data_IF_620737684377
#
_entry.id   IF_620737684377
#
_cell.length_a   1.000
_cell.length_b   1.000
_cell.length_c   1.000
_cell.angle_alpha   90.00
_cell.angle_beta   90.00
_cell.angle_gamma   90.00
#
_symmetry.space_group_name_H-M   'P 1'
#
loop_
_entity.id
_entity.type
_entity.pdbx_description
1 polymer ?
#
# COMPACT_ATOMS: atom_id res chain seq x y z
N UNK A 1 24.23 17.48 -17.18
CA UNK A 1 24.29 15.95 -17.17
C UNK A 1 22.75 15.73 -18.05
N UNK A 2 22.89 14.41 -18.06
CA UNK A 2 21.64 13.53 -19.83
C UNK A 2 20.25 12.88 -18.89
N UNK A 3 20.69 12.83 -17.91
CA UNK A 3 19.69 12.26 -16.64
C UNK A 3 18.89 13.30 -15.48
N UNK A 4 18.50 12.69 -15.06
CA UNK A 4 18.39 13.51 -13.34
C UNK A 4 19.49 14.63 -12.97
N UNK A 5 18.96 16.16 -12.74
CA UNK A 5 19.73 16.98 -12.42
C UNK A 5 19.46 17.75 -11.77
N UNK A 6 20.12 18.76 -11.04
CA UNK A 6 19.55 20.03 -10.45
C UNK A 6 19.38 21.12 -11.56
N UNK A 7 19.05 22.31 -11.01
CA UNK A 7 18.86 23.53 -11.97
C UNK A 7 20.05 24.26 -11.36
N UNK A 8 20.92 23.90 -9.74
CA UNK A 8 21.93 24.58 -9.46
C UNK A 8 23.18 22.91 -9.99
N UNK A 9 23.96 23.95 -10.69
CA UNK A 9 25.21 23.76 -11.98
C UNK A 9 25.89 22.88 -11.26
N UNK A 10 25.89 23.25 -9.18
CA UNK A 10 26.95 22.44 -8.16
C UNK A 10 26.68 21.59 -7.22
N UNK A 11 25.05 21.04 -7.28
CA UNK A 11 24.77 20.24 -7.03
C UNK A 11 24.02 19.07 -7.70
N UNK A 12 25.07 17.79 -7.62
CA UNK A 12 25.26 16.66 -8.04
C UNK A 12 23.82 15.54 -7.30
N UNK A 13 23.97 15.37 -5.58
CA UNK A 13 23.45 14.41 -5.11
C UNK A 13 21.91 13.57 -5.87
N UNK A 14 21.10 14.09 -6.52
CA UNK A 14 20.21 13.92 -7.57
C UNK A 14 20.94 12.77 -8.47
N UNK A 15 21.65 13.39 -9.32
CA UNK A 15 22.43 12.81 -10.50
C UNK A 15 23.02 11.21 -9.91
N UNK A 16 24.07 11.16 -8.86
CA UNK A 16 24.44 10.06 -8.16
C UNK A 16 23.43 9.19 -7.84
N UNK A 17 21.91 9.73 -6.81
CA UNK A 17 21.43 8.83 -6.04
C UNK A 17 20.73 7.87 -7.36
N UNK A 18 20.40 8.46 -8.45
CA UNK A 18 20.10 8.06 -9.46
C UNK A 18 20.59 7.23 -10.16
N UNK A 19 21.86 7.35 -10.11
CA UNK A 19 22.75 6.20 -10.68
C UNK A 19 22.97 5.33 -9.57
N UNK A 20 23.02 5.51 -8.43
CA UNK A 20 23.05 4.47 -7.93
C UNK A 20 21.96 3.60 -7.89
N UNK A 21 20.74 4.13 -7.82
CA UNK A 21 19.69 3.32 -8.09
C UNK A 21 19.58 2.38 -9.42
N UNK A 22 20.07 3.13 -10.57
CA UNK A 22 19.91 2.16 -12.25
C UNK A 22 20.92 1.23 -11.58
N UNK A 23 22.35 1.60 -11.17
CA UNK A 23 23.27 0.58 -11.15
C UNK A 23 22.48 -0.99 -10.12
N UNK A 24 21.67 -0.81 -8.97
CA UNK A 24 20.81 -1.78 -8.37
C UNK A 24 20.03 -2.50 -9.10
N UNK A 25 19.42 -1.78 -10.26
CA UNK A 25 18.23 -1.81 -11.44
C UNK A 25 19.22 -2.86 -12.61
N UNK A 26 20.55 -2.72 -12.89
CA UNK A 26 21.18 -3.13 -13.69
C UNK A 26 22.01 -2.47 -14.65
N UNK A 27 20.83 -1.23 -14.92
CA UNK A 27 21.03 -0.19 -15.85
C UNK A 27 20.27 0.67 -16.17
N UNK A 28 20.26 2.26 -16.59
CA UNK A 28 19.68 3.34 -16.39
C UNK A 28 18.10 2.91 -17.26
N UNK A 29 18.11 2.07 -18.26
CA UNK A 29 17.19 1.70 -18.94
C UNK A 29 16.47 0.87 -18.41
N UNK A 30 16.49 -0.18 -17.38
CA UNK A 30 16.40 -0.53 -16.13
C UNK A 30 15.49 0.42 -14.99
N UNK A 31 15.42 1.58 -15.17
CA UNK A 31 14.24 2.45 -15.00
C UNK A 31 13.64 3.14 -15.38
N UNK A 32 13.48 2.71 -16.63
CA UNK A 32 12.08 2.86 -17.62
C UNK A 32 10.82 2.11 -17.33
N UNK A 33 9.82 2.76 -17.13
CA UNK A 33 8.49 2.39 -17.18
C UNK A 33 8.49 2.03 -15.20
N UNK A 34 8.87 2.42 -14.15
CA UNK A 34 9.08 2.40 -13.24
C UNK A 34 7.96 2.77 -12.95
N UNK A 35 7.35 1.95 -11.44
CA UNK A 35 6.47 2.56 -10.48
C UNK A 35 6.96 3.16 -9.50
N UNK A 36 6.04 3.92 -9.39
CA UNK A 36 6.70 5.34 -8.05
C UNK A 36 6.49 4.35 -6.98
N UNK A 37 5.06 4.30 -6.68
CA UNK A 37 4.91 3.41 -5.52
C UNK A 37 6.42 2.07 -4.99
N UNK A 38 7.15 1.52 -5.94
CA UNK A 38 7.95 0.65 -5.63
C UNK A 38 9.27 1.82 -5.47
N UNK A 39 9.39 2.67 -5.70
CA UNK A 39 10.77 3.35 -5.99
C UNK A 39 10.31 4.35 -4.36
N UNK A 40 8.91 4.92 -3.96
CA UNK A 40 9.11 5.69 -2.83
C UNK A 40 9.42 4.22 -1.17
N UNK A 41 8.72 3.13 -1.49
CA UNK A 41 9.02 1.75 -0.56
C UNK A 41 10.89 1.37 -0.52
N UNK A 42 11.57 1.13 -1.92
CA UNK A 42 12.34 1.81 -1.38
C UNK A 42 13.49 2.60 -1.38
N UNK A 43 13.19 3.99 -1.26
CA UNK A 43 13.75 5.09 -1.10
C UNK A 43 13.58 5.35 0.75
N UNK A 44 12.52 5.10 1.67
CA UNK A 44 11.84 5.32 2.31
C UNK A 44 11.84 4.39 3.01
N UNK A 45 11.48 3.11 2.77
CA UNK A 45 11.33 1.47 3.68
C UNK A 45 9.86 1.39 4.38
N UNK A 46 8.81 2.34 3.85
CA UNK A 46 8.08 2.67 4.14
C UNK A 46 7.17 1.92 3.45
N UNK A 47 5.62 1.96 3.73
CA UNK A 47 4.33 0.75 3.08
C UNK A 47 3.68 1.84 2.10
N UNK A 48 3.77 1.49 0.78
CA UNK A 48 3.16 2.51 -0.47
C UNK A 48 1.86 1.34 -0.89
N UNK A 49 0.41 2.09 -0.43
CA UNK A 49 -0.76 2.09 -0.92
C UNK A 49 -1.02 2.51 -2.22
N UNK A 50 -1.33 2.00 -3.49
CA UNK A 50 -2.07 2.47 -4.84
C UNK A 50 -3.10 2.02 -4.63
N UNK A 51 -4.46 3.49 -5.32
CA UNK A 51 -5.47 3.74 -5.15
C UNK A 51 -5.83 4.22 -6.57
N UNK A 52 -6.72 3.83 -7.13
CA UNK A 52 -7.93 4.03 -8.53
C UNK A 52 -8.57 4.96 -7.90
N UNK A 53 -8.27 6.06 -8.74
CA UNK A 53 -9.24 7.72 -8.38
C UNK A 53 -10.74 7.11 -9.46
N UNK A 54 -10.61 6.56 -10.75
CA UNK A 54 -11.24 6.45 -11.46
C UNK A 54 -12.36 6.01 -11.13
N UNK A 55 -11.88 4.28 -10.95
CA UNK A 55 -12.69 2.95 -10.70
C UNK A 55 -13.52 3.12 -9.38
N UNK A 56 -13.12 3.76 -8.39
CA UNK A 56 -13.76 3.76 -7.38
C UNK A 56 -14.84 4.50 -6.77
N UNK A 57 -15.54 4.92 -7.94
CA UNK A 57 -16.39 6.24 -7.49
C UNK A 57 -16.20 6.69 -6.77
N UNK A 58 -14.93 7.67 -6.82
CA UNK A 58 -15.02 8.85 -5.72
C UNK A 58 -15.42 10.21 -6.35
N UNK A 59 -15.76 10.36 -7.73
CA UNK A 59 -15.80 11.23 -8.59
C UNK A 59 -17.65 11.21 -7.84
N UNK A 60 -18.31 10.64 -8.00
CA UNK A 60 -19.93 10.69 -8.19
C UNK A 60 -20.16 10.53 -6.37
N UNK A 61 -19.24 10.19 -5.44
CA UNK A 61 -19.43 10.19 -4.63
C UNK A 61 -18.96 11.15 -3.55
N UNK A 62 -19.67 12.13 -2.52
CA UNK A 62 -18.98 13.30 -1.60
C UNK A 62 -18.51 12.28 -0.55
N UNK A 63 -19.04 11.71 -0.06
CA UNK A 63 -19.16 10.87 1.34
C UNK A 63 -17.55 10.33 0.98
N UNK A 64 -17.31 9.38 0.00
CA UNK A 64 -16.11 8.59 -0.06
C UNK A 64 -14.90 9.71 -0.40
N UNK A 65 -15.25 10.67 -1.23
CA UNK A 65 -14.47 11.74 -1.55
C UNK A 65 -13.50 12.86 -0.11
N UNK A 66 -14.52 12.98 0.68
CA UNK A 66 -14.73 13.21 1.94
C UNK A 66 -13.46 12.73 2.69
N UNK A 67 -13.50 10.97 2.75
CA UNK A 67 -13.52 10.51 3.33
C UNK A 67 -11.89 10.30 3.06
N UNK A 68 -11.73 10.01 1.55
CA UNK A 68 -10.10 10.10 0.92
C UNK A 68 -9.28 11.65 1.33
N UNK A 69 -10.08 12.51 1.18
CA UNK A 69 -9.46 13.52 1.80
C UNK A 69 -8.88 13.48 3.17
N UNK A 70 -9.33 13.33 4.13
CA UNK A 70 -9.10 13.35 5.59
C UNK A 70 -7.89 12.79 5.34
N UNK A 71 -7.97 11.50 4.82
CA UNK A 71 -6.82 9.95 4.90
C UNK A 71 -5.53 10.70 4.20
N UNK A 72 -5.59 11.23 2.72
CA UNK A 72 -5.00 12.02 2.01
C UNK A 72 -3.93 13.32 3.11
N UNK A 73 -4.67 13.30 3.98
CA UNK A 73 -4.16 14.71 4.79
C UNK A 73 -3.65 14.08 6.02
N UNK A 74 -4.43 13.07 6.22
CA UNK A 74 -3.55 12.71 7.37
C UNK A 74 -2.45 11.72 7.68
N UNK A 75 -2.18 11.34 6.11
CA UNK A 75 -0.58 10.73 5.33
C UNK A 75 0.17 11.74 5.21
N UNK A 76 -0.37 13.00 5.03
CA UNK A 76 0.96 14.02 4.60
C UNK A 76 1.00 14.84 6.07
N UNK A 77 -0.24 15.27 6.70
CA UNK A 77 0.45 15.20 8.34
C UNK A 77 1.17 14.42 9.55
N UNK A 78 1.56 13.08 8.89
CA UNK A 78 2.13 12.04 9.19
C UNK A 78 3.88 11.94 8.71
N UNK A 79 4.23 13.28 7.87
CA UNK A 79 5.39 13.08 7.02
C UNK A 79 5.14 12.18 5.59
N UNK A 80 4.26 11.06 5.86
CA UNK A 80 4.48 10.39 4.44
C UNK A 80 4.11 10.77 3.36
N UNK A 81 4.46 10.48 2.09
CA UNK A 81 4.94 10.74 0.70
C UNK A 81 3.92 10.39 -0.07
N UNK A 82 3.59 11.24 -1.15
CA UNK A 82 2.60 10.90 -1.71
C UNK A 82 2.92 11.60 -3.58
N UNK A 83 2.39 10.48 -4.07
CA UNK A 83 2.28 10.61 -5.57
C UNK A 83 0.83 10.32 -6.32
N UNK A 84 0.94 11.03 -6.92
CA UNK A 84 -0.56 11.02 -7.90
C UNK A 84 -0.37 11.01 -9.61
N UNK A 85 -0.93 10.36 -10.34
CA UNK A 85 -0.40 10.48 -11.76
C UNK A 85 -2.24 10.11 -12.92
N UNK A 86 -1.64 10.50 -13.89
CA UNK A 86 -2.88 10.61 -15.25
C UNK A 86 -2.82 9.35 -15.65
N UNK A 87 -3.26 8.30 -16.23
CA UNK A 87 -2.97 7.44 -16.65
C UNK A 87 -3.29 7.73 -18.56
N UNK A 88 -1.96 7.41 -18.85
CA UNK A 88 -1.94 7.20 -20.31
C UNK A 88 -2.56 5.79 -21.18
N UNK A 89 -3.43 5.71 -21.60
CA UNK A 89 -3.67 5.01 -22.51
C UNK A 89 -3.58 3.89 -23.55
N UNK A 90 -2.73 4.94 -24.05
CA UNK A 90 -2.02 4.51 -25.42
C UNK A 90 -0.03 5.29 -25.54
N UNK A 91 0.64 4.54 -26.08
CA UNK A 91 2.02 5.31 -26.27
C UNK A 91 1.71 7.00 -26.81
N UNK A 92 1.31 7.14 -27.59
CA UNK A 92 0.93 8.58 -28.14
C UNK A 92 0.36 9.67 -27.04
N UNK A 93 -0.15 9.21 -26.17
CA UNK A 93 -0.82 9.81 -25.22
C UNK A 93 0.37 9.81 -23.68
N UNK A 94 1.73 9.38 -23.91
CA UNK A 94 2.76 9.32 -22.91
C UNK A 94 2.98 10.29 -22.72
N UNK A 95 3.42 11.26 -22.22
CA UNK A 95 3.83 12.62 -21.20
C UNK A 95 2.93 13.79 -22.49
N UNK A 96 2.03 13.48 -23.00
CA UNK A 96 1.20 14.50 -23.49
C UNK A 96 0.31 15.45 -23.04
N UNK A 97 0.35 16.46 -23.27
CA UNK A 97 -0.13 17.51 -22.59
C UNK A 97 -1.72 17.88 -22.51
N UNK A 98 -2.76 18.44 -21.65
CA UNK A 98 -3.46 18.31 -21.52
C UNK A 98 -4.25 19.33 -21.80
N UNK A 99 -5.17 20.22 -22.45
CA UNK A 99 -5.60 21.45 -22.40
C UNK A 99 -5.86 22.43 -21.03
N UNK A 100 -5.88 21.77 -19.65
CA UNK A 100 -5.77 22.46 -18.65
C UNK A 100 -4.19 22.38 -18.09
N UNK A 101 -3.35 22.11 -18.61
CA UNK A 101 -1.75 21.99 -18.57
C UNK A 101 -1.31 20.73 -17.45
N UNK A 102 -2.36 20.26 -17.41
CA UNK A 102 -1.24 18.50 -16.97
C UNK A 102 -1.14 17.63 -18.33
N UNK A 103 -0.18 16.88 -17.72
CA UNK A 103 0.67 16.07 -18.34
C UNK A 103 0.03 14.79 -17.83
N UNK A 104 0.02 13.79 -19.16
CA UNK A 104 -0.42 12.27 -19.02
C UNK A 104 0.92 11.30 -19.07
N UNK A 105 0.18 10.19 -18.32
CA UNK A 105 1.30 9.16 -18.31
C UNK A 105 2.83 9.35 -17.39
N UNK A 106 2.46 10.67 -16.47
CA UNK A 106 3.59 11.22 -15.75
C UNK A 106 3.43 11.42 -14.37
N UNK A 107 4.72 11.09 -13.78
CA UNK A 107 4.18 11.21 -11.91
C UNK A 107 4.13 12.45 -11.43
N UNK A 108 3.40 13.10 -10.27
CA UNK A 108 3.38 14.60 -9.82
C UNK A 108 3.82 13.77 -8.29
N UNK A 109 4.13 14.89 -7.63
CA UNK A 109 4.18 14.64 -6.19
C UNK A 109 3.46 15.47 -5.33
N UNK A 110 2.75 15.10 -4.85
CA UNK A 110 1.56 16.13 -3.80
C UNK A 110 2.56 16.40 -2.51
N UNK A 111 2.93 17.76 -2.74
CA UNK A 111 3.71 18.72 -1.60
C UNK A 111 2.62 19.41 -0.57
N UNK A 112 1.81 19.56 -0.80
CA UNK A 112 0.50 20.01 0.55
C UNK A 112 -0.28 19.71 0.30
N UNK A 113 -1.07 19.74 1.30
CA UNK A 113 -2.93 19.02 1.67
C UNK A 113 -3.25 19.98 2.64
N UNK A 114 -4.58 20.88 2.34
CA UNK A 114 -4.91 21.53 3.48
C UNK A 114 -6.17 21.81 3.48
N UNK A 115 -7.12 22.72 4.49
CA UNK A 115 -8.61 23.44 4.34
C UNK A 115 -8.25 24.63 4.45
N UNK A 116 -8.62 25.06 3.44
CA UNK A 116 -8.40 27.19 2.74
C UNK A 116 -9.81 27.26 3.56
N UNK A 117 -9.96 28.45 4.28
CA UNK A 117 -10.97 29.14 4.71
C UNK A 117 -10.74 30.44 3.77
N UNK A 118 -12.29 30.30 3.39
CA UNK A 118 -12.41 31.61 2.60
C UNK A 118 -13.18 32.57 2.96
N UNK A 119 -12.77 33.61 2.34
CA UNK A 119 -13.61 35.11 3.22
C UNK A 119 -12.28 36.14 4.30
N UNK A 120 -12.42 37.42 4.44
CA UNK A 120 -11.95 38.19 4.53
C UNK A 120 -12.75 38.54 6.22
N UNK A 121 -11.59 39.12 7.36
CA UNK A 121 -11.85 39.42 8.35
C UNK A 121 -12.47 38.53 9.38
N UNK A 122 -13.00 39.09 10.79
CA UNK A 122 -13.68 38.16 11.73
C UNK A 122 -14.98 37.29 11.28
N UNK A 123 -15.63 37.59 10.23
CA UNK A 123 -16.77 36.99 9.95
C UNK A 123 -16.33 35.42 9.11
N UNK A 124 -15.22 35.11 8.88
CA UNK A 124 -14.83 34.29 8.47
C UNK A 124 -14.55 33.40 9.10
N UNK A 125 -14.06 33.56 10.54
CA UNK A 125 -14.12 32.70 11.69
C UNK A 125 -15.29 32.09 12.24
N UNK A 126 -16.25 32.56 12.25
CA UNK A 126 -17.76 32.19 12.33
C UNK A 126 -18.48 31.20 10.72
N UNK A 127 -17.89 31.34 9.87
CA UNK A 127 -18.37 30.61 8.60
C UNK A 127 -17.47 29.13 8.25
N UNK A 128 -18.40 28.13 8.41
CA UNK A 128 -17.92 26.73 8.81
C UNK A 128 -17.14 26.21 6.85
N UNK A 129 -17.30 26.90 6.43
CA UNK A 129 -17.11 26.02 4.74
C UNK A 129 -15.46 26.27 4.32
N UNK A 130 -15.00 25.40 4.28
CA UNK A 130 -13.52 25.39 4.50
C UNK A 130 -13.59 24.64 2.94
N UNK A 131 -12.34 24.93 2.17
CA UNK A 131 -12.18 24.44 0.77
C UNK A 131 -11.01 23.11 1.10
N UNK A 132 -11.65 22.34 0.83
CA UNK A 132 -10.29 21.23 0.80
C UNK A 132 -9.55 21.30 -0.69
N UNK A 133 -7.95 21.89 -0.15
CA UNK A 133 -7.38 21.97 -1.36
C UNK A 133 -5.65 20.70 -1.13
N UNK A 134 -5.45 21.03 -2.67
CA UNK A 134 -4.33 19.62 -2.94
C UNK A 134 -3.16 20.70 -3.74
N UNK A 135 -1.97 20.70 -3.25
CA UNK A 135 -0.79 21.18 -4.12
C UNK A 135 0.17 20.09 -4.69
N UNK A 136 0.41 20.45 -6.03
CA UNK A 136 1.02 18.98 -6.27
C UNK A 136 2.27 19.95 -7.14
N UNK A 137 3.82 19.41 -7.58
CA UNK A 137 4.16 19.41 -8.02
C UNK A 137 4.96 18.77 -9.05
N UNK A 138 4.91 19.40 -10.38
CA UNK A 138 5.68 18.69 -11.80
C UNK A 138 7.23 18.81 -11.56
N UNK A 139 7.98 17.25 -11.65
CA UNK A 139 9.31 16.99 -11.57
C UNK A 139 9.58 17.71 -12.38
N UNK A 140 9.39 17.83 -13.82
CA UNK A 140 10.32 18.56 -14.49
C UNK A 140 10.60 20.16 -14.50
N UNK A 141 9.60 20.64 -13.28
CA UNK A 141 9.85 22.54 -12.87
C UNK A 141 9.30 23.74 -13.63
N UNK A 142 8.20 23.08 -14.60
CA UNK A 142 7.53 23.65 -15.86
C UNK A 142 5.92 23.21 -15.91
N UNK A 143 5.39 23.56 -16.21
CA UNK A 143 4.04 23.30 -17.13
C UNK A 143 2.85 22.56 -16.15
N UNK A 144 2.50 24.01 -15.69
CA UNK A 144 1.09 23.54 -14.48
C UNK A 144 -0.17 23.86 -14.93
N UNK A 145 -1.29 23.34 -13.99
CA UNK A 145 -2.23 23.79 -13.90
C UNK A 145 -2.96 24.95 -14.14
N UNK A 146 -4.02 25.03 -15.52
CA UNK A 146 -4.06 26.27 -15.67
C UNK A 146 -5.38 27.20 -15.47
N UNK A 147 -6.15 25.83 -14.55
CA UNK A 147 -7.73 25.98 -14.27
C UNK A 147 -7.84 27.25 -12.64
N UNK A 148 -8.76 26.72 -12.33
CA UNK A 148 -8.81 27.47 -10.72
C UNK A 148 -8.57 26.91 -9.84
N UNK A 149 -7.81 28.18 -8.90
CA UNK A 149 -6.65 28.42 -7.85
C UNK A 149 -5.25 28.10 -8.19
N UNK A 150 -5.02 27.85 -10.43
CA UNK A 150 -3.93 27.79 -10.72
C UNK A 150 -3.63 28.76 -10.01
N UNK A 151 -1.81 29.69 -10.17
CA UNK A 151 -1.10 30.35 -9.43
C UNK A 151 -1.56 32.05 -10.00
N UNK A 152 -2.28 31.95 -11.38
CA UNK A 152 -2.70 33.13 -11.97
C UNK A 152 -3.90 33.19 -11.72
N UNK A 153 -4.95 32.64 -10.54
CA UNK A 153 -6.38 32.32 -10.89
C UNK A 153 -6.91 33.17 -9.69
N UNK A 154 -7.90 34.04 -10.22
CA UNK A 154 -8.28 35.63 -9.85
C UNK A 154 -9.31 34.77 -8.37
N UNK A 155 -9.37 33.64 -7.97
CA UNK A 155 -10.24 32.67 -7.09
C UNK A 155 -9.00 33.35 -6.14
N UNK A 156 -7.87 33.27 -5.67
CA UNK A 156 -7.06 33.77 -5.05
C UNK A 156 -7.41 35.05 -3.82
N UNK A 157 -7.98 35.62 -4.53
CA UNK A 157 -8.62 36.95 -4.12
C UNK A 157 -9.84 37.08 -3.04
N UNK A 158 -10.01 35.88 -2.86
CA UNK A 158 -11.41 34.72 -1.71
C UNK A 158 -10.65 34.80 -0.55
N UNK A 159 -9.21 33.95 -0.58
CA UNK A 159 -8.50 33.84 0.44
C UNK A 159 -7.90 35.20 1.22
N UNK A 160 -7.58 35.73 2.02
CA UNK A 160 -6.78 36.67 2.63
C UNK A 160 -5.51 36.65 2.07
N UNK A 161 -4.62 37.62 2.31
CA UNK A 161 -3.03 37.49 2.25
C UNK A 161 -2.19 36.90 2.75
N UNK A 162 -2.68 37.06 4.69
CA UNK A 162 -1.87 36.13 5.08
C UNK A 162 -2.09 34.63 5.34
N UNK A 163 -2.71 33.73 4.83
CA UNK A 163 -3.41 32.67 4.17
C UNK A 163 -2.71 32.13 3.17
N UNK A 164 -2.43 32.99 2.24
CA UNK A 164 -2.00 33.07 0.87
C UNK A 164 -0.17 32.66 1.42
N UNK A 165 0.29 33.65 2.06
CA UNK A 165 1.36 33.72 2.37
C UNK A 165 2.35 32.64 2.77
N UNK A 166 1.23 31.87 4.33
CA UNK A 166 1.01 30.60 4.71
C UNK A 166 1.39 29.59 4.26
N UNK A 167 0.30 29.26 3.02
CA UNK A 167 0.46 28.18 2.05
C UNK A 167 1.33 28.40 0.71
N UNK A 168 2.43 29.29 0.51
CA UNK A 168 3.47 29.54 0.19
C UNK A 168 2.63 29.41 -1.65
N UNK A 169 1.81 30.37 -2.09
CA UNK A 169 1.21 30.44 -3.17
C UNK A 169 2.42 31.65 -3.55
N UNK A 170 3.01 30.84 -4.29
CA UNK A 170 4.03 31.95 -5.84
C UNK A 170 3.45 32.03 -6.86
N UNK A 171 3.78 32.73 -7.50
CA UNK A 171 3.43 33.15 -8.99
C UNK A 171 4.80 33.06 -9.89
N UNK A 172 5.24 31.75 -9.92
CA UNK A 172 6.16 31.26 -10.91
C UNK A 172 5.99 29.82 -11.59
N UNK A 173 6.88 29.78 -12.41
CA UNK A 173 6.30 28.64 -13.05
C UNK A 173 7.68 27.77 -12.62
N UNK A 174 7.42 26.91 -11.78
CA UNK A 174 8.68 26.48 -11.10
C UNK A 174 7.46 24.81 -10.84
N UNK A 175 6.75 24.55 -11.33
CA UNK A 175 5.63 23.46 -11.79
C UNK A 175 5.13 23.06 -10.38
N UNK A 176 5.12 24.24 -8.85
CA UNK A 176 4.64 23.72 -8.32
C UNK A 176 2.61 24.22 -8.26
N UNK A 177 1.37 23.77 -8.01
CA UNK A 177 0.30 24.32 -8.26
C UNK A 177 -0.70 23.93 -7.32
N UNK A 178 -1.61 24.64 -7.07
CA UNK A 178 -2.93 24.29 -6.17
C UNK A 178 -3.99 23.99 -7.05
N UNK A 179 -5.09 23.23 -6.11
CA UNK A 179 -6.39 22.78 -7.22
C UNK A 179 -7.50 22.57 -5.65
N UNK A 180 -8.54 22.59 -6.06
CA UNK A 180 -9.08 21.49 -5.29
C UNK A 180 -9.76 20.23 -5.37
N UNK A 181 -9.50 19.61 -4.27
CA UNK A 181 -9.90 18.19 -3.87
C UNK A 181 -10.61 17.49 -5.28
N UNK A 182 -11.44 18.33 -5.41
CA UNK A 182 -13.13 17.83 -6.36
C UNK A 182 -11.83 17.78 -8.11
N UNK A 183 -11.52 19.16 -8.60
CA UNK A 183 -10.83 19.12 -9.17
C UNK A 183 -9.39 18.02 -9.47
N UNK A 184 -8.94 17.84 -8.44
CA UNK A 184 -7.67 16.69 -7.96
C UNK A 184 -8.60 14.87 -8.31
N UNK A 185 -10.14 14.49 -8.04
CA UNK A 185 -10.46 13.52 -8.50
C UNK A 185 -10.94 13.77 -9.74
N UNK A 186 -11.43 14.94 -10.25
CA UNK A 186 -12.02 14.94 -11.68
C UNK A 186 -10.81 14.72 -12.76
N UNK A 187 -9.77 15.23 -12.46
CA UNK A 187 -8.37 15.01 -13.26
C UNK A 187 -7.40 14.08 -13.27
N UNK A 188 -7.10 13.19 -12.33
CA UNK A 188 -6.10 12.42 -11.82
C UNK A 188 -6.99 10.79 -11.65
N UNK A 189 -6.12 9.78 -12.19
CA UNK A 189 -6.44 8.71 -12.05
C UNK A 189 -6.13 7.96 -11.11
N UNK A 190 -4.70 8.17 -10.61
CA UNK A 190 -4.28 6.85 -9.90
C UNK A 190 -3.37 8.11 -8.67
N UNK A 191 -3.66 7.49 -7.73
CA UNK A 191 -2.56 7.63 -6.08
C UNK A 191 -1.90 6.99 -5.55
N UNK A 192 -0.75 6.99 -5.11
CA UNK A 192 0.31 6.30 -4.39
C UNK A 192 0.39 7.40 -3.05
N UNK A 193 -0.50 6.38 -1.78
CA UNK A 193 0.35 7.15 0.00
C UNK A 193 1.09 5.75 0.06
N UNK A 194 2.43 6.82 0.23
CA UNK A 194 3.54 6.09 0.99
C UNK A 194 3.58 6.72 2.61
N UNK A 195 3.35 5.66 3.20
CA UNK A 195 3.24 5.65 4.63
C UNK A 195 4.61 5.40 5.33
N UNK A 196 5.36 6.75 5.39
CA UNK A 196 6.88 6.27 6.83
C UNK A 196 5.49 5.51 8.21
N UNK A 197 5.85 4.07 8.51
CA UNK A 197 5.16 3.62 10.01
C UNK A 197 6.24 3.72 10.81
N UNK A 198 5.93 4.59 11.68
CA UNK A 198 6.11 4.67 13.34
C UNK A 198 6.49 3.70 13.81
N UNK A 199 7.24 2.70 14.16
CA UNK A 199 7.62 1.48 14.88
C UNK A 199 8.21 1.80 16.39
N UNK A 200 8.26 3.01 16.59
CA UNK A 200 9.18 3.66 17.65
C UNK A 200 8.15 3.04 18.93
N UNK A 201 8.57 2.52 20.00
CA UNK A 201 7.99 2.39 21.18
C UNK A 201 7.85 3.91 22.27
N UNK A 202 8.47 4.60 21.72
CA UNK A 202 8.49 6.24 22.20
C UNK A 202 7.69 7.48 21.37
N UNK A 203 6.24 7.25 20.98
CA UNK A 203 5.56 7.82 20.27
C UNK A 203 4.31 8.87 21.13
N UNK A 204 4.38 9.81 20.89
CA UNK A 204 2.93 10.41 20.88
C UNK A 204 2.17 10.42 19.75
N UNK A 205 2.42 9.60 19.03
CA UNK A 205 0.99 8.97 17.99
C UNK A 205 0.99 7.90 17.23
N UNK A 206 0.19 7.55 17.20
CA UNK A 206 -0.41 5.84 16.64
C UNK A 206 1.06 5.08 16.10
N UNK A 207 1.16 4.31 17.06
CA UNK A 207 2.29 3.10 16.54
C UNK A 207 1.74 2.20 15.70
N UNK A 208 2.57 1.41 14.95
CA UNK A 208 2.45 0.11 14.44
C UNK A 208 3.46 -0.61 14.53
N UNK A 209 2.87 -2.29 14.93
CA UNK A 209 3.51 -3.43 15.06
C UNK A 209 3.90 -3.32 14.25
N UNK A 210 5.00 -3.91 13.60
CA UNK A 210 5.54 -4.98 12.44
C UNK A 210 5.58 -6.22 12.29
N UNK A 211 4.94 -6.68 11.66
CA UNK A 211 6.01 -8.08 11.27
C UNK A 211 6.15 -9.01 9.81
N UNK A 212 7.81 -9.20 10.05
CA UNK A 212 8.50 -9.24 8.98
C UNK A 212 8.80 -10.89 8.59
N UNK A 213 7.98 -11.39 7.36
CA UNK A 213 8.36 -12.66 7.38
C UNK A 213 8.88 -12.58 5.99
N UNK A 214 10.28 -13.92 5.58
CA UNK A 214 10.46 -13.61 4.23
C UNK A 214 10.57 -15.54 3.65
N UNK A 215 9.71 -15.55 2.80
CA UNK A 215 9.65 -16.59 2.09
C UNK A 215 9.68 -16.53 0.65
N UNK A 216 9.46 -18.16 0.13
CA UNK A 216 9.89 -18.87 -1.33
C UNK A 216 8.64 -19.53 -1.69
N UNK A 217 8.27 -19.09 -2.80
CA UNK A 217 7.55 -20.31 -3.60
C UNK A 217 8.57 -21.16 -4.38
N UNK A 218 8.76 -22.35 -4.17
CA UNK A 218 9.80 -23.13 -4.40
C UNK A 218 9.41 -24.48 -4.77
N UNK A 219 9.31 -25.18 -5.60
CA UNK A 219 9.13 -26.52 -6.38
C UNK A 219 9.38 -27.56 -5.34
N UNK A 220 8.52 -28.09 -5.40
CA UNK A 220 9.23 -29.66 -4.94
C UNK A 220 8.20 -30.85 -5.38
N UNK A 221 8.73 -31.72 -5.43
CA UNK A 221 8.40 -33.68 -6.07
C UNK A 221 7.23 -33.82 -4.89
N UNK A 222 7.61 -33.97 -4.02
CA UNK A 222 6.42 -34.16 -2.74
C UNK A 222 5.30 -33.04 -2.20
N UNK A 223 4.21 -33.39 -2.46
CA UNK A 223 3.50 -32.06 -2.55
C UNK A 223 3.12 -31.70 -0.97
N UNK A 224 3.54 -32.27 0.30
CA UNK A 224 3.61 -31.87 1.22
C UNK A 224 4.63 -30.43 1.16
N UNK A 225 5.75 -30.92 1.08
CA UNK A 225 6.65 -29.75 0.88
C UNK A 225 6.38 -28.77 -0.38
N UNK A 226 6.12 -28.82 -1.21
CA UNK A 226 5.86 -28.05 -2.28
C UNK A 226 5.24 -27.03 -1.83
N UNK A 227 5.91 -25.70 -2.62
CA UNK A 227 5.52 -24.16 -1.97
C UNK A 227 4.96 -23.50 -3.77
N UNK A 228 4.88 -24.01 -4.56
CA UNK A 228 4.17 -23.17 -5.74
C UNK A 228 2.87 -23.77 -6.10
N UNK A 229 1.88 -23.66 -5.16
CA UNK A 229 0.71 -24.09 -5.65
C UNK A 229 -0.57 -23.33 -6.27
N UNK A 230 -0.21 -22.00 -6.87
CA UNK A 230 -0.84 -20.67 -7.34
C UNK A 230 -2.10 -20.24 -6.60
N UNK A 231 -2.61 -19.12 -7.53
CA UNK A 231 -3.93 -18.76 -6.90
C UNK A 231 -4.88 -19.62 -6.57
N UNK A 232 -6.10 -18.92 -5.71
CA UNK A 232 -7.42 -20.21 -5.13
C UNK A 232 -7.98 -20.63 -6.65
N UNK A 233 -7.52 -20.48 -7.65
CA UNK A 233 -8.50 -20.79 -8.81
C UNK A 233 -8.19 -22.72 -8.89
N UNK A 234 -6.64 -22.77 -8.17
CA UNK A 234 -5.81 -24.42 -8.47
C UNK A 234 -6.14 -24.81 -6.87
N UNK A 235 -7.37 -25.32 -7.01
CA UNK A 235 -7.48 -25.77 -5.72
C UNK A 235 -7.00 -27.18 -5.58
N UNK A 236 -6.51 -27.77 -5.96
CA UNK A 236 -5.86 -28.75 -5.39
C UNK A 236 -4.47 -28.71 -5.01
N UNK A 237 -3.68 -27.42 -5.18
CA UNK A 237 -2.49 -27.05 -4.83
C UNK A 237 -2.67 -25.96 -4.76
N UNK A 238 -3.80 -25.07 -4.19
CA UNK A 238 -3.61 -23.97 -3.45
C UNK A 238 -3.03 -23.59 -2.25
N UNK A 239 -3.49 -24.49 -1.15
CA UNK A 239 -3.05 -24.82 0.23
C UNK A 239 -1.33 -25.57 0.29
N UNK A 240 -1.22 -26.02 -0.66
CA UNK A 240 0.62 -25.85 -0.67
C UNK A 240 1.68 -24.72 -0.71
N UNK A 241 0.51 -23.53 -1.09
CA UNK A 241 1.88 -22.39 -0.71
C UNK A 241 1.77 -21.99 0.63
N UNK A 242 3.08 -20.99 0.69
CA UNK A 242 3.46 -20.81 2.33
C UNK A 242 2.51 -20.36 2.93
N UNK A 243 2.04 -20.64 4.41
CA UNK A 243 0.68 -20.48 5.02
C UNK A 243 1.50 -19.14 6.35
N UNK A 244 1.06 -18.17 6.51
CA UNK A 244 1.53 -17.71 7.53
C UNK A 244 0.65 -17.09 8.49
N UNK A 245 0.55 -17.58 9.74
CA UNK A 245 -0.65 -17.19 10.67
C UNK A 245 0.03 -15.90 11.56
N UNK A 246 -1.23 -15.03 12.01
CA UNK A 246 -1.50 -13.87 12.84
C UNK A 246 -2.99 -13.67 13.45
N UNK A 247 -2.14 -12.81 14.33
CA UNK A 247 -3.81 -12.61 15.36
C UNK A 247 -3.71 -11.39 15.90
N UNK A 248 -5.02 -10.89 15.32
CA UNK A 248 -6.00 -9.88 16.05
C UNK A 248 -6.18 -10.08 17.22
N UNK A 249 -5.77 -8.91 17.75
CA UNK A 249 -5.98 -8.95 19.34
C UNK A 249 -7.16 -8.09 19.91
N UNK A 250 -7.23 -6.91 19.05
CA UNK A 250 -8.24 -5.92 19.70
C UNK A 250 -9.72 -6.35 19.11
N UNK A 251 -10.81 -5.53 19.60
CA UNK A 251 -12.40 -6.04 19.41
C UNK A 251 -12.51 -6.08 17.53
N UNK A 252 -11.63 -5.07 17.05
CA UNK A 252 -11.59 -4.55 15.75
C UNK A 252 -10.51 -3.76 15.42
N UNK A 253 -9.29 -4.16 14.91
CA UNK A 253 -8.37 -3.62 14.11
C UNK A 253 -8.21 -3.38 12.78
N UNK A 254 -7.14 -2.40 12.40
CA UNK A 254 -6.68 -2.35 11.23
C UNK A 254 -5.62 -2.43 10.81
N UNK A 255 -5.73 -3.63 9.56
CA UNK A 255 -4.77 -4.27 9.38
C UNK A 255 -4.12 -4.29 7.80
N UNK A 256 -2.64 -3.76 8.22
CA UNK A 256 -2.07 -3.59 6.67
C UNK A 256 -1.20 -4.58 6.07
N UNK A 257 -1.32 -5.30 5.04
CA UNK A 257 -1.01 -6.66 4.30
C UNK A 257 -0.06 -6.26 2.70
N UNK A 258 1.33 -6.20 3.04
CA UNK A 258 2.13 -5.94 1.81
C UNK A 258 2.90 -7.37 1.13
N UNK A 259 2.86 -7.90 0.09
CA UNK A 259 3.13 -8.60 -0.21
C UNK A 259 4.40 -8.18 -1.23
N UNK A 260 5.33 -8.33 -0.93
CA UNK A 260 6.06 -8.23 -2.32
C UNK A 260 7.72 -8.73 -2.63
N UNK A 261 7.44 -9.16 -4.00
CA UNK A 261 8.73 -10.06 -5.04
C UNK A 261 10.29 -9.78 -4.85
N UNK A 262 11.27 -10.44 -4.91
CA UNK A 262 12.28 -9.88 -5.40
C UNK A 262 12.45 -9.19 -6.40
N UNK A 263 13.26 -7.76 -6.80
CA UNK A 263 13.32 -7.27 -7.52
C UNK A 263 14.07 -8.29 -9.13
N UNK A 264 13.22 -8.38 -9.94
CA UNK A 264 14.41 -9.05 -11.23
C UNK A 264 14.37 -7.53 -12.09
N UNK A 265 14.44 -6.83 -12.11
CA UNK A 265 15.42 -6.00 -13.12
C UNK A 265 16.41 -6.01 -13.74
N UNK A 266 17.36 -6.62 -12.92
CA UNK A 266 18.61 -6.65 -12.61
C UNK A 266 19.01 -8.24 -13.37
N UNK A 267 18.20 -8.47 -13.67
CA UNK A 267 18.11 -9.99 -14.83
C UNK A 267 17.25 -10.14 -16.04
N UNK A 268 16.87 -8.55 -16.24
CA UNK A 268 16.22 -8.13 -17.61
C UNK A 268 16.83 -9.28 -19.04
N UNK A 269 18.13 -8.80 -18.68
CA UNK A 269 18.91 -9.14 -19.94
C UNK A 269 18.70 -10.78 -20.08
N UNK A 270 18.41 -11.96 -19.18
CA UNK A 270 18.63 -13.39 -18.62
C UNK A 270 17.09 -13.63 -18.96
N UNK A 271 15.98 -12.90 -19.50
CA UNK A 271 14.43 -12.98 -20.06
C UNK A 271 13.86 -13.55 -18.79
N UNK A 272 14.51 -13.02 -17.67
CA UNK A 272 13.60 -13.51 -16.10
C UNK A 272 13.39 -12.38 -14.93
N UNK A 273 13.04 -10.84 -16.55
CA UNK A 273 13.21 -9.57 -15.55
C UNK A 273 11.98 -9.49 -15.38
N UNK A 274 10.90 -9.99 -15.67
CA UNK A 274 9.62 -9.61 -15.81
C UNK A 274 8.59 -10.02 -13.95
N UNK A 275 8.11 -9.27 -13.46
CA UNK A 275 7.42 -9.32 -12.62
C UNK A 275 6.32 -10.66 -12.44
N UNK A 276 6.49 -11.44 -11.05
CA UNK A 276 5.18 -12.85 -11.67
C UNK A 276 3.96 -12.07 -11.41
N UNK A 277 3.13 -12.55 -11.51
CA UNK A 277 1.84 -12.21 -11.21
C UNK A 277 1.72 -12.37 -9.60
N UNK A 278 1.23 -12.01 -8.42
CA UNK A 278 1.44 -12.51 -7.22
C UNK A 278 0.10 -11.69 -6.85
N UNK A 279 -0.24 -12.63 -5.87
CA UNK A 279 -1.44 -11.72 -4.87
C UNK A 279 -1.36 -13.14 -3.61
N UNK A 280 -2.44 -12.44 -2.87
CA UNK A 280 -2.69 -13.19 -1.45
C UNK A 280 -3.81 -13.43 -1.19
N UNK A 281 -4.74 -14.32 -0.12
CA UNK A 281 -5.60 -14.15 0.22
C UNK A 281 -5.38 -14.44 2.07
N UNK A 282 -6.07 -13.67 2.57
CA UNK A 282 -6.72 -14.11 3.98
C UNK A 282 -7.61 -14.79 4.57
N UNK A 283 -7.75 -15.80 5.62
CA UNK A 283 -8.80 -16.99 5.80
C UNK A 283 -8.66 -16.36 7.44
N UNK A 284 -10.19 -16.76 7.50
CA UNK A 284 -10.28 -16.99 9.36
C UNK A 284 -10.14 -17.86 9.84
N UNK A 285 -9.31 -18.48 10.93
CA UNK A 285 -9.19 -19.91 11.12
C UNK A 285 -9.36 -19.89 12.67
N UNK A 286 -8.98 -21.36 13.36
CA UNK A 286 -9.45 -21.48 14.84
C UNK A 286 -8.01 -20.98 15.46
N UNK A 287 -8.69 -20.62 17.00
CA UNK A 287 -7.66 -19.84 17.56
C UNK A 287 -7.05 -20.56 18.34
N UNK A 288 -6.71 -22.17 17.98
CA UNK A 288 -5.89 -22.64 18.74
C UNK A 288 -4.79 -23.12 17.87
N UNK A 289 -5.30 -22.72 16.28
CA UNK A 289 -4.68 -23.27 15.34
C UNK A 289 -3.04 -23.09 14.90
N UNK A 290 -2.12 -24.50 14.98
CA UNK A 290 -0.76 -24.21 14.75
C UNK A 290 -0.21 -25.38 14.02
N UNK A 291 -1.54 -25.70 12.89
CA UNK A 291 -0.77 -26.58 11.79
C UNK A 291 -1.39 -26.08 10.69
N UNK A 292 -0.69 -26.28 9.21
CA UNK A 292 -1.15 -25.98 7.79
C UNK A 292 -2.52 -26.00 7.70
N UNK A 293 -3.26 -25.36 7.18
CA UNK A 293 -4.23 -25.50 5.88
C UNK A 293 -4.46 -26.73 5.28
N UNK A 294 -5.24 -27.66 5.39
CA UNK A 294 -5.03 -28.57 4.44
C UNK A 294 -6.92 -28.79 3.82
N UNK A 295 -7.63 -27.52 4.01
CA UNK A 295 -9.03 -27.72 4.05
C UNK A 295 -9.55 -26.12 3.75
N UNK A 296 -10.12 -25.75 2.74
CA UNK A 296 -10.35 -24.11 2.54
C UNK A 296 -11.37 -23.54 3.99
N UNK A 297 -10.63 -22.59 4.33
CA UNK A 297 -11.76 -21.94 5.54
C UNK A 297 -12.08 -20.63 4.74
N UNK A 298 -12.60 -20.14 5.75
CA UNK A 298 -13.65 -18.56 5.54
C UNK A 298 -12.68 -17.55 5.01
N UNK A 299 -12.86 -16.92 4.04
CA UNK A 299 -11.69 -15.90 2.84
C UNK A 299 -12.46 -14.64 3.62
N UNK A 300 -11.55 -14.18 4.20
CA UNK A 300 -12.06 -12.71 5.22
C UNK A 300 -11.85 -11.65 4.08
N UNK A 301 -10.18 -11.73 3.73
CA UNK A 301 -10.05 -11.05 2.15
C UNK A 301 -8.61 -11.32 1.85
N UNK A 302 -8.11 -10.46 0.52
CA UNK A 302 -7.12 -10.89 -0.22
C UNK A 302 -6.65 -9.51 -0.94
N UNK A 303 -5.57 -9.85 -1.74
CA UNK A 303 -5.33 -8.84 -2.86
C UNK A 303 -5.81 -8.89 -4.05
N UNK A 304 -5.66 -8.29 -5.10
CA UNK A 304 -5.49 -8.69 -6.40
C UNK A 304 -4.53 -9.12 -6.89
N UNK A 305 -4.65 -9.70 -7.96
CA UNK A 305 -3.36 -10.24 -8.70
C UNK A 305 -2.78 -9.06 -9.57
N UNK A 306 -1.63 -8.89 -9.58
CA UNK A 306 -0.94 -7.86 -10.75
C UNK A 306 -0.08 -8.27 -11.07
N UNK A 307 0.45 -8.12 -11.97
CA UNK A 307 2.28 -8.52 -12.20
C UNK A 307 3.29 -7.20 -12.11
N UNK A 308 2.86 -6.95 -11.00
CA UNK A 308 3.39 -5.82 -9.65
C UNK A 308 4.58 -6.08 -9.31
N UNK A 309 5.72 -5.59 -8.73
CA UNK A 309 6.76 -6.02 -7.51
C UNK A 309 6.12 -5.76 -6.37
N UNK A 310 4.88 -5.25 -5.72
CA UNK A 310 4.46 -5.02 -4.74
C UNK A 310 2.31 -5.03 -4.64
N UNK A 311 2.27 -6.02 -3.93
CA UNK A 311 0.62 -6.26 -3.89
C UNK A 311 0.09 -5.25 -2.20
N UNK A 312 -1.01 -4.70 -1.97
CA UNK A 312 -1.24 -4.38 -0.87
C UNK A 312 -2.69 -4.61 -0.56
N UNK A 313 -2.60 -5.09 0.76
CA UNK A 313 -4.12 -4.77 1.77
C UNK A 313 -4.13 -4.21 2.75
N UNK A 314 -5.49 -2.99 2.36
CA UNK A 314 -5.76 -2.19 3.77
C UNK A 314 -7.31 -3.21 4.58
N UNK A 315 -7.39 -3.53 5.64
CA UNK A 315 -8.78 -4.51 5.97
C UNK A 315 -9.13 -4.18 6.69
N UNK A 316 -9.91 -3.78 7.71
CA UNK A 316 -10.64 -4.11 9.17
C UNK A 316 -10.89 -5.52 9.80
N UNK A 317 -10.24 -6.05 10.67
CA UNK A 317 -10.47 -7.48 11.19
C UNK A 317 -10.81 -7.19 12.28
N UNK A 318 -12.19 -8.02 12.79
CA UNK A 318 -11.91 -8.46 14.24
C UNK A 318 -11.55 -9.39 14.54
N UNK A 319 -11.20 -9.27 16.36
CA UNK A 319 -10.30 -10.07 17.10
C UNK A 319 -10.55 -11.82 16.43
N UNK A 320 -9.49 -12.08 16.45
CA UNK A 320 -9.41 -13.52 15.98
C UNK A 320 -8.09 -14.07 15.62
N UNK A 321 -7.65 -15.28 15.21
CA UNK A 321 -7.07 -15.88 14.63
C UNK A 321 -6.82 -15.71 12.97
N UNK A 322 -5.94 -15.53 11.89
CA UNK A 322 -5.75 -15.38 10.38
C UNK A 322 -4.57 -16.34 9.60
N UNK A 323 -5.13 -16.60 8.55
CA UNK A 323 -3.85 -17.54 8.06
C UNK A 323 -3.67 -16.25 6.31
N UNK A 324 -2.53 -16.33 6.38
CA UNK A 324 -2.32 -15.30 4.82
C UNK A 324 -1.59 -16.49 4.13
N UNK A 325 -2.27 -16.45 3.27
CA UNK A 325 -1.72 -17.65 1.96
C UNK A 325 -1.15 -17.06 0.67
N UNK A 326 0.48 -16.15 0.62
CA UNK A 326 0.37 -15.68 -0.42
C UNK A 326 1.35 -16.35 -1.67
N UNK A 327 0.38 -16.14 -3.10
CA UNK A 327 0.88 -17.01 -3.79
C UNK A 327 1.24 -16.04 -5.14
N UNK A 328 1.67 -17.29 -6.50
CA UNK A 328 1.43 -16.85 -7.72
C UNK A 328 0.51 -17.03 -8.35
N UNK A 329 0.09 -16.18 -9.55
CA UNK A 329 -1.20 -16.36 -9.87
C UNK A 329 -1.52 -18.27 -10.65
N UNK A 330 -0.42 -18.48 -11.18
CA UNK A 330 0.17 -19.51 -11.68
C UNK A 330 0.84 -20.33 -11.05
N UNK A 331 0.24 -21.44 -10.76
CA UNK A 331 1.05 -22.61 -10.03
C UNK A 331 2.19 -23.17 -10.16
N UNK A 332 3.32 -23.74 -9.69
CA UNK A 332 4.88 -23.87 -10.09
C UNK A 332 5.72 -22.89 -10.56
N UNK A 333 5.36 -21.82 -10.67
CA UNK A 333 6.01 -20.35 -10.80
C UNK A 333 7.02 -19.75 -9.46
N UNK A 334 8.45 -20.27 -9.03
CA UNK A 334 9.60 -19.90 -8.44
C UNK A 334 9.53 -18.47 -7.86
N UNK A 335 9.78 -18.00 -6.59
CA UNK A 335 10.29 -16.68 -6.52
C UNK A 335 10.53 -16.65 -4.79
N UNK A 336 11.26 -15.85 -4.52
CA UNK A 336 11.31 -15.09 -3.32
C UNK A 336 10.31 -13.69 -2.91
N UNK A 337 9.77 -14.03 -1.57
CA UNK A 337 9.53 -12.61 -1.38
C UNK A 337 9.40 -12.35 0.07
N UNK A 338 9.02 -11.21 0.20
CA UNK A 338 8.24 -10.27 1.03
C UNK A 338 7.85 -10.31 2.13
N UNK A 339 7.31 -10.49 3.21
CA UNK A 339 5.54 -10.20 3.64
C UNK A 339 5.64 -9.56 5.00
N UNK A 340 4.93 -8.33 5.20
CA UNK A 340 5.11 -7.10 5.99
C UNK A 340 3.41 -7.58 6.43
N UNK A 341 3.15 -7.29 7.85
CA UNK A 341 1.76 -7.38 8.55
C UNK A 341 1.94 -6.25 9.55
N UNK A 342 0.94 -5.71 9.33
CA UNK A 342 1.23 -4.08 10.42
C UNK A 342 -0.33 -4.30 11.14
N UNK A 343 -0.15 -4.58 12.09
CA UNK A 343 -1.34 -4.26 13.20
C UNK A 343 -1.35 -3.18 14.61
N UNK A 344 -2.08 -3.23 15.30
CA UNK A 344 -2.51 -2.27 16.26
C UNK A 344 -1.41 -2.76 17.83
N UNK A 345 -1.32 -3.78 18.03
CA UNK A 345 -0.37 -4.48 18.91
C UNK A 345 0.56 -5.34 18.30
N UNK A 346 1.39 -6.66 18.91
CA UNK A 346 2.18 -7.63 18.17
C UNK A 346 1.55 -8.79 17.99
N UNK A 347 0.99 -9.04 16.48
CA UNK A 347 0.46 -10.19 16.05
C UNK A 347 0.76 -11.65 16.15
N UNK A 348 2.17 -11.76 16.80
CA UNK A 348 2.63 -13.15 16.78
C UNK A 348 2.85 -13.68 14.95
N UNK A 349 2.88 -13.87 14.24
CA UNK A 349 3.08 -13.81 12.86
C UNK A 349 4.17 -14.45 12.91
N UNK A 350 3.68 -15.75 12.36
CA UNK A 350 4.89 -16.88 12.23
C UNK A 350 4.65 -17.73 10.80
N UNK A 351 4.97 -18.10 10.27
CA UNK A 351 4.90 -19.45 9.00
C UNK A 351 4.33 -21.23 9.77
N UNK A 352 3.22 -21.47 9.12
CA UNK A 352 2.75 -22.68 9.60
C UNK A 352 3.72 -23.66 8.76
N UNK A 353 4.45 -24.36 9.42
CA UNK A 353 5.40 -25.38 8.48
C UNK A 353 4.56 -26.99 9.25
N UNK A 354 4.10 -27.12 10.14
CA UNK A 354 3.86 -28.34 10.54
C UNK A 354 2.35 -28.91 9.72
N UNK A 355 2.63 -29.77 9.50
CA UNK A 355 1.08 -30.68 8.58
C UNK A 355 0.19 -31.70 9.35
N UNK A 356 1.08 -32.06 10.93
CA UNK A 356 0.22 -33.02 11.62
C UNK A 356 1.27 -32.77 12.90
N UNK A 357 0.06 -33.15 14.17
CA UNK A 357 0.86 -33.58 15.39
C UNK A 357 1.98 -34.26 15.25
N UNK A 358 3.35 -34.12 16.11
CA UNK A 358 4.35 -35.10 15.96
C UNK A 358 4.11 -36.71 16.67
N UNK A 359 4.55 -37.38 16.22
CA UNK A 359 4.87 -38.91 16.78
C UNK A 359 5.70 -38.63 18.11
N UNK A 360 4.96 -38.89 19.11
CA UNK A 360 5.34 -38.60 20.29
C UNK A 360 5.54 -40.55 20.87
N UNK A 361 6.53 -40.77 22.39
CA UNK A 361 6.36 -41.89 22.69
C UNK A 361 4.65 -41.87 23.30
N UNK A 362 4.49 -41.06 23.66
CA UNK A 362 2.83 -41.29 23.77
C UNK A 362 1.93 -41.58 22.92
N UNK A 363 2.54 -41.64 22.06
CA UNK A 363 1.38 -42.09 20.90
C UNK A 363 1.20 -43.59 20.63
N UNK A 364 2.02 -44.29 21.22
CA UNK A 364 1.78 -45.48 20.92
C UNK A 364 1.08 -45.72 22.72
N UNK A 365 0.70 -45.12 23.69
CA UNK A 365 0.43 -45.10 24.74
C UNK A 365 -1.08 -45.42 25.16
N UNK A 366 -0.77 -43.28 24.32
CA UNK A 366 -2.56 -42.71 24.24
C UNK A 366 -2.96 -42.62 23.07
N UNK A 367 -2.56 -43.38 22.21
CA UNK A 367 -3.25 -43.28 20.35
C UNK A 367 -2.25 -41.94 20.01
N UNK A 368 -2.53 -42.07 18.23
CA UNK A 368 -2.16 -41.01 17.56
C UNK A 368 -3.92 -40.04 17.47
N UNK A 369 -3.68 -38.95 17.29
CA UNK A 369 -4.61 -38.00 16.74
C UNK A 369 -4.97 -38.77 15.62
N UNK A 370 -6.42 -39.24 14.99
CA UNK A 370 -6.78 -39.50 13.74
C UNK A 370 -8.08 -38.66 13.28
N UNK A 371 -8.51 -37.74 13.77
CA UNK A 371 -9.21 -36.94 13.49
C UNK A 371 -8.91 -35.56 14.11
N UNK A 372 -9.82 -34.26 13.02
CA UNK A 372 -9.66 -33.10 13.37
C UNK A 372 -11.42 -32.61 13.41
N UNK A 373 -11.43 -31.85 14.70
CA UNK A 373 -12.97 -31.13 14.86
C UNK A 373 -12.86 -29.91 14.95
N UNK A 374 -13.54 -29.13 14.27
CA UNK A 374 -13.75 -27.78 14.04
C UNK A 374 -15.06 -27.28 15.42
N UNK A 375 -15.01 -26.62 16.01
CA UNK A 375 -16.06 -25.84 16.85
C UNK A 375 -15.88 -24.09 16.48
N UNK A 376 -17.23 -24.32 15.68
CA UNK A 376 -17.49 -22.68 16.18
C UNK A 376 -18.62 -22.66 17.14
N UNK A 377 -18.08 -21.96 18.22
CA UNK A 377 -19.29 -21.26 19.21
C UNK A 377 -19.30 -20.34 18.58
N UNK A 378 -21.31 -20.16 18.86
CA UNK A 378 -22.37 -19.16 17.59
C UNK A 378 -22.70 -18.37 18.96
N UNK A 379 -22.56 -18.75 19.95
CA UNK A 379 -22.97 -17.84 21.22
C UNK A 379 -23.14 -18.38 22.45
N UNK A 380 -22.37 -18.06 23.63
CA UNK A 380 -22.43 -18.49 24.94
C UNK A 380 -22.71 -17.79 26.03
N UNK A 381 -24.18 -18.77 26.44
CA UNK A 381 -24.93 -18.12 27.45
C UNK A 381 -24.97 -18.88 28.89
N UNK A 382 -24.68 -17.65 30.16
CA UNK A 382 -24.42 -18.28 31.40
C UNK A 382 -23.14 -18.46 31.91
N UNK A 383 -22.17 -18.15 31.05
CA UNK A 383 -20.68 -18.08 31.50
C UNK A 383 -20.28 -17.57 32.88
N UNK A 384 -20.22 -18.35 33.60
CA UNK A 384 -20.09 -17.75 35.02
C UNK A 384 -18.85 -16.62 34.81
N UNK A 385 -19.00 -15.22 35.02
CA UNK A 385 -17.80 -14.57 35.06
C UNK A 385 -16.74 -15.03 35.51
N UNK A 386 -15.18 -14.82 34.85
CA UNK A 386 -14.12 -15.87 35.61
C UNK A 386 -14.28 -14.75 37.18
N UNK A 387 -13.63 -15.48 37.97
CA UNK A 387 -13.37 -15.09 38.97
C UNK A 387 -11.83 -14.63 39.04
N UNK A 388 -11.42 -13.80 39.81
CA UNK A 388 -9.97 -13.08 39.51
C UNK A 388 -8.99 -13.81 39.77
N UNK A 389 -9.01 -15.11 40.26
CA UNK A 389 -8.02 -15.73 40.29
C UNK A 389 -7.80 -16.69 39.08
N UNK A 390 -8.40 -16.66 37.56
CA UNK A 390 -7.43 -17.34 36.86
C UNK A 390 -8.42 -18.71 35.92
#
# INVERSE_FOLDING_TARGET
>A
LVYCHSNDQNEFWSALMEKAYAKMCGCYEGLDGGNTADALVNFTGGVSEPMDLAENGFKDDEEKRNELFERVLKVHNRGGLISCSIRALTAADMEAKLACGLVKGHAYAVTDVRRVRLGHGLLAFFKSDKLSMIRMRNPWGEREWNGPWSDSSEEWQKVSKGERERMGVTVEDDGEFWMTFDDFIANFTDLILCRLINTSYLSVHKTWEEAVQRGCWRRHDDPLLNRTGGCSNNKLTFLQNPQYMFDVKKPKDEVLICLQQKDRRATLKEGRGENLPIGFDVHRVELNRIYRMHAPQQKVGGSIYINSRSVFLRTDLTEGRYVIIPTTFDPGLEGEFLLRVFTDVPSDCKELTLHEPPHTCWSGLCGYPSLVSQVHVLQADGLAGHDSNG
#
